data_IF_053459758829
#
_entry.id   IF_053459758829
#
_cell.length_a   1.000
_cell.length_b   1.000
_cell.length_c   1.000
_cell.angle_alpha   90.00
_cell.angle_beta   90.00
_cell.angle_gamma   90.00
#
_symmetry.space_group_name_H-M   'P 1'
#
loop_
_entity.id
_entity.type
_entity.pdbx_description
1 polymer ?
#
# COMPACT_ATOMS: atom_id res chain seq x y z
N UNK A 1 20.66 -0.15 10.15
CA UNK A 1 19.91 -0.17 11.25
C UNK A 1 18.53 0.18 10.92
N UNK A 2 18.00 -0.36 11.02
CA UNK A 2 16.02 0.20 10.44
C UNK A 2 15.32 0.41 12.05
N UNK A 3 15.44 1.07 12.27
CA UNK A 3 14.54 1.12 13.35
C UNK A 3 12.76 0.81 13.05
N UNK A 4 12.32 -0.07 13.60
CA UNK A 4 10.52 -0.19 13.43
C UNK A 4 9.91 0.59 14.78
N UNK A 5 9.33 1.67 13.93
CA UNK A 5 8.23 2.30 15.01
C UNK A 5 7.27 1.23 15.19
N UNK A 6 7.23 1.04 16.48
CA UNK A 6 5.79 0.33 17.03
C UNK A 6 5.56 1.56 17.73
N UNK A 7 3.71 1.90 17.30
CA UNK A 7 3.12 2.89 17.80
C UNK A 7 2.27 2.16 18.86
N UNK A 8 2.84 1.75 20.25
CA UNK A 8 2.50 1.53 21.19
C UNK A 8 0.59 2.34 21.44
N UNK A 9 -0.32 1.59 20.92
CA UNK A 9 -1.63 1.83 21.15
C UNK A 9 -2.00 2.09 22.62
N UNK A 10 -2.54 2.93 23.68
CA UNK A 10 -2.99 2.96 25.07
C UNK A 10 -4.16 2.74 24.80
N UNK A 11 -4.23 1.49 25.17
CA UNK A 11 -5.72 0.61 26.21
C UNK A 11 -5.97 1.22 27.23
N UNK A 12 -6.77 2.21 26.99
CA UNK A 12 -7.99 2.85 28.36
C UNK A 12 -8.59 0.97 28.92
N UNK A 13 -8.04 0.63 29.76
CA UNK A 13 -8.85 -0.53 30.68
C UNK A 13 -9.77 0.57 31.71
N UNK A 14 -10.87 0.69 31.72
CA UNK A 14 -11.68 1.38 32.64
C UNK A 14 -12.26 -0.37 33.13
N UNK A 15 -11.79 -0.14 34.71
CA UNK A 15 -11.90 -1.37 35.96
C UNK A 15 -13.47 -0.84 36.32
N UNK A 16 -14.52 -1.29 36.04
CA UNK A 16 -15.00 -2.02 36.62
C UNK A 16 -15.16 -2.89 38.05
N UNK A 17 -14.44 -2.18 39.05
CA UNK A 17 -14.96 -2.58 40.64
C UNK A 17 -16.54 -2.83 40.90
N UNK A 18 -17.30 -4.33 40.75
CA UNK A 18 -18.62 -4.65 41.32
C UNK A 18 -17.95 -5.80 42.90
N UNK A 19 -18.18 -5.16 43.88
CA UNK A 19 -18.39 -5.95 45.02
C UNK A 19 -19.71 -6.42 45.31
N UNK A 20 -20.25 -7.23 45.39
CA UNK A 20 -21.14 -7.60 45.62
C UNK A 20 -21.83 -9.38 45.44
N UNK A 21 -21.39 -10.12 47.05
CA UNK A 21 -21.97 -11.61 46.67
C UNK A 21 -23.27 -11.40 47.27
N UNK A 22 -24.19 -12.01 46.53
CA UNK A 22 -25.20 -13.60 47.11
C UNK A 22 -26.06 -13.93 46.22
N UNK A 23 -26.35 -15.19 46.40
CA UNK A 23 -26.51 -16.63 45.94
C UNK A 23 -28.11 -16.07 45.56
N UNK A 24 -28.37 -16.98 44.36
CA UNK A 24 -29.68 -17.68 43.92
C UNK A 24 -30.41 -16.56 43.04
N UNK A 25 -30.74 -17.61 41.60
CA UNK A 25 -31.90 -17.71 40.81
C UNK A 25 -31.15 -17.57 39.63
N UNK A 26 -31.45 -18.31 38.92
CA UNK A 26 -31.56 -18.28 37.26
C UNK A 26 -32.30 -17.22 36.70
N UNK A 27 -31.48 -16.02 36.60
CA UNK A 27 -31.87 -14.63 35.97
C UNK A 27 -30.62 -14.96 34.36
N UNK A 28 -31.74 -15.30 33.43
CA UNK A 28 -30.88 -14.80 32.04
C UNK A 28 -30.10 -13.72 32.00
N UNK A 29 -28.75 -13.28 32.65
CA UNK A 29 -27.90 -12.40 32.47
C UNK A 29 -28.07 -12.27 30.95
N UNK A 30 -28.95 -10.64 30.36
CA UNK A 30 -28.88 -10.72 29.26
C UNK A 30 -27.69 -9.48 29.30
N UNK A 31 -26.38 -10.17 29.19
CA UNK A 31 -25.30 -9.16 28.70
C UNK A 31 -25.49 -8.52 27.40
N UNK A 32 -24.96 -7.07 27.55
CA UNK A 32 -25.33 -6.26 25.88
C UNK A 32 -23.99 -6.78 25.27
N UNK A 33 -24.35 -6.62 23.45
CA UNK A 33 -23.43 -6.73 22.88
C UNK A 33 -22.27 -5.96 22.63
N UNK A 34 -21.58 -6.34 22.77
CA UNK A 34 -20.21 -5.25 22.25
C UNK A 34 -19.17 -6.02 21.23
N UNK A 35 -18.10 -5.00 20.84
CA UNK A 35 -17.33 -5.43 19.43
C UNK A 35 -16.03 -4.75 19.58
N UNK A 36 -15.09 -5.61 19.40
CA UNK A 36 -13.93 -4.97 19.79
C UNK A 36 -13.39 -4.98 18.37
N UNK A 37 -12.46 -4.09 18.00
CA UNK A 37 -11.42 -3.69 16.39
C UNK A 37 -10.12 -4.31 17.25
N UNK A 38 -9.34 -5.08 16.34
CA UNK A 38 -7.81 -5.43 15.92
C UNK A 38 -7.09 -4.97 14.87
N UNK A 39 -6.17 -4.14 14.86
CA UNK A 39 -5.65 -3.64 13.02
C UNK A 39 -4.94 -5.05 13.33
N UNK A 40 -4.89 -5.26 11.44
CA UNK A 40 -4.03 -6.64 11.07
C UNK A 40 -3.06 -5.68 9.91
N UNK A 41 -2.82 -6.75 9.21
CA UNK A 41 -1.69 -6.06 7.89
C UNK A 41 -2.05 -4.46 7.25
N UNK A 42 -1.01 -4.03 6.72
CA UNK A 42 -1.34 -3.04 5.83
C UNK A 42 -0.78 -3.11 4.40
N UNK A 43 -1.43 -2.68 3.37
CA UNK A 43 -0.54 -2.58 2.08
C UNK A 43 -0.66 -1.41 1.32
N UNK A 44 -0.07 -1.14 0.10
CA UNK A 44 -0.36 -0.15 -0.61
C UNK A 44 -1.89 0.44 -0.89
N UNK A 45 -2.45 -0.61 -0.69
CA UNK A 45 -4.06 -0.86 -1.40
C UNK A 45 -5.01 -1.55 -0.80
N UNK A 46 -5.00 -2.05 0.44
CA UNK A 46 -5.27 -2.59 0.85
C UNK A 46 -4.86 -2.43 2.52
N UNK A 47 -6.16 -2.73 3.76
CA UNK A 47 -5.91 -2.58 5.26
C UNK A 47 -6.87 -3.76 5.81
N UNK A 48 -5.98 -4.38 6.71
CA UNK A 48 -6.97 -5.32 7.56
C UNK A 48 -7.01 -5.43 8.68
N UNK A 49 -8.35 -5.70 9.07
CA UNK A 49 -8.32 -5.66 10.97
C UNK A 49 -9.25 -6.99 11.65
N UNK A 50 -9.06 -7.28 12.75
CA UNK A 50 -10.09 -8.02 13.00
C UNK A 50 -11.08 -7.89 13.86
N UNK A 51 -12.65 -8.52 13.61
CA UNK A 51 -13.64 -7.79 14.52
C UNK A 51 -13.79 -9.06 15.34
N UNK A 52 -13.64 -8.31 16.74
CA UNK A 52 -14.05 -9.58 17.78
C UNK A 52 -15.52 -9.48 18.55
N UNK A 53 -16.66 -10.32 18.41
CA UNK A 53 -17.53 -9.74 19.24
C UNK A 53 -18.02 -10.37 20.18
N UNK A 54 -18.88 -9.79 20.93
CA UNK A 54 -19.20 -10.63 22.53
C UNK A 54 -20.84 -10.24 22.71
N UNK A 55 -21.31 -11.52 22.77
CA UNK A 55 -22.78 -11.64 23.32
C UNK A 55 -23.96 -11.30 22.19
N UNK A 56 -23.62 -11.43 20.86
CA UNK A 56 -23.87 -10.53 19.40
C UNK A 56 -24.01 -12.08 18.69
N UNK A 57 -25.44 -11.57 18.04
CA UNK A 57 -25.80 -12.70 16.75
C UNK A 57 -25.21 -12.09 15.43
N UNK A 58 -25.23 -10.81 15.13
CA UNK A 58 -25.08 -10.00 14.00
C UNK A 58 -23.74 -8.88 14.16
N UNK A 59 -22.79 -8.68 13.35
CA UNK A 59 -21.90 -7.46 13.47
C UNK A 59 -21.80 -7.09 12.14
N UNK A 60 -21.76 -5.74 11.80
CA UNK A 60 -21.21 -4.93 10.65
C UNK A 60 -20.08 -4.02 10.81
N UNK A 61 -19.42 -3.53 9.28
CA UNK A 61 -18.69 -2.54 9.49
C UNK A 61 -18.83 -1.60 8.35
N UNK A 62 -18.68 -0.59 8.84
CA UNK A 62 -18.07 0.58 7.20
C UNK A 62 -17.16 1.10 7.43
N UNK A 63 -16.44 1.12 6.21
CA UNK A 63 -15.03 1.73 6.05
C UNK A 63 -15.12 3.04 5.37
N UNK A 64 -14.74 4.20 5.70
CA UNK A 64 -14.63 5.88 5.11
C UNK A 64 -13.46 5.81 5.46
N UNK A 65 -13.00 7.02 4.21
CA UNK A 65 -11.77 7.88 4.37
C UNK A 65 -12.08 9.00 5.63
N UNK A 66 -10.98 8.80 6.19
CA UNK A 66 -10.73 10.00 7.96
C UNK A 66 -11.76 10.95 7.69
N UNK A 67 -11.47 11.99 6.78
CA UNK A 67 -11.98 12.81 6.70
C UNK A 67 -13.00 12.81 6.81
N UNK A 68 -14.28 11.70 6.41
CA UNK A 68 -15.38 11.65 6.21
C UNK A 68 -16.45 11.53 7.60
N UNK A 69 -17.25 12.20 7.10
CA UNK A 69 -18.61 12.21 8.56
C UNK A 69 -18.64 10.53 9.26
N UNK A 70 -18.35 10.83 10.24
CA UNK A 70 -18.31 9.04 11.22
C UNK A 70 -19.99 8.72 11.28
N UNK A 71 -20.15 7.44 10.78
CA UNK A 71 -21.81 7.05 10.60
C UNK A 71 -22.48 6.84 11.73
N UNK A 72 -23.89 6.87 11.29
CA UNK A 72 -24.68 6.42 12.62
C UNK A 72 -24.78 5.15 12.55
N UNK A 73 -25.07 4.21 14.09
CA UNK A 73 -25.07 2.98 14.24
C UNK A 73 -26.11 2.34 12.91
N UNK A 74 -26.99 2.98 12.74
CA UNK A 74 -28.05 2.61 11.91
C UNK A 74 -27.72 2.38 10.33
N UNK A 75 -27.10 3.57 10.16
CA UNK A 75 -25.63 3.41 8.86
C UNK A 75 -24.92 2.07 8.70
N UNK A 76 -24.34 2.08 9.82
CA UNK A 76 -23.13 0.91 9.85
C UNK A 76 -24.06 -0.46 9.44
N UNK A 77 -24.80 -1.03 9.28
CA UNK A 77 -25.70 -2.26 9.77
C UNK A 77 -26.71 -2.27 8.22
N UNK A 78 -27.09 -0.67 7.71
CA UNK A 78 -27.52 -0.65 6.31
C UNK A 78 -27.14 -0.47 5.57
N UNK A 79 -25.85 0.01 5.37
CA UNK A 79 -24.83 0.33 4.24
C UNK A 79 -23.63 -0.40 4.36
N UNK A 80 -23.12 -0.83 5.65
CA UNK A 80 -21.56 -1.35 5.68
C UNK A 80 -21.88 -3.03 5.64
N UNK A 81 -20.96 -3.96 5.57
CA UNK A 81 -20.17 -5.46 5.13
C UNK A 81 -20.81 -5.86 6.70
N UNK A 82 -22.03 -6.69 6.42
CA UNK A 82 -22.74 -7.55 7.51
C UNK A 82 -22.14 -8.54 7.73
N UNK A 83 -21.37 -9.31 9.30
CA UNK A 83 -21.50 -11.07 9.36
C UNK A 83 -22.17 -11.36 10.48
N UNK A 84 -22.48 -12.96 10.43
CA UNK A 84 -22.66 -13.37 11.57
C UNK A 84 -22.18 -13.31 12.59
N UNK A 85 -22.26 -12.85 14.32
CA UNK A 85 -21.07 -13.03 15.20
C UNK A 85 -21.24 -14.38 16.00
N UNK A 86 -20.57 -15.16 15.75
CA UNK A 86 -20.74 -16.27 15.94
C UNK A 86 -19.02 -16.97 16.31
N UNK A 87 -18.54 -16.07 15.53
CA UNK A 87 -16.70 -15.86 15.80
C UNK A 87 -15.91 -14.90 15.16
N UNK A 88 -14.63 -14.55 15.55
CA UNK A 88 -14.24 -13.41 15.36
C UNK A 88 -14.01 -13.50 13.82
N UNK A 89 -14.03 -12.23 13.03
CA UNK A 89 -14.11 -11.91 11.57
C UNK A 89 -12.83 -11.45 11.35
N UNK A 90 -11.91 -11.91 10.87
CA UNK A 90 -10.50 -11.10 9.83
C UNK A 90 -10.92 -10.75 8.40
N UNK A 91 -11.28 -9.33 8.22
CA UNK A 91 -11.57 -8.70 7.53
C UNK A 91 -10.03 -8.14 6.53
N UNK A 92 -10.26 -8.06 5.32
CA UNK A 92 -9.37 -7.22 4.30
C UNK A 92 -10.22 -6.56 3.47
N UNK A 93 -9.85 -5.58 3.48
CA UNK A 93 -10.65 -4.66 2.57
C UNK A 93 -9.45 -3.80 1.51
N UNK A 94 -9.79 -4.14 -0.11
CA UNK A 94 -8.87 -3.81 -1.52
C UNK A 94 -9.61 -3.40 -2.01
N UNK A 95 -8.53 -2.48 -3.00
CA UNK A 95 -8.63 -1.66 -3.81
C UNK A 95 -8.95 0.11 -3.35
N UNK A 96 -8.00 0.29 -2.46
CA UNK A 96 -8.12 1.65 -1.37
C UNK A 96 -6.88 2.30 -2.23
N UNK A 97 -7.10 3.55 -2.32
CA UNK A 97 -6.12 4.46 -2.02
C UNK A 97 -4.80 4.71 -1.79
N UNK A 98 -3.73 4.56 -2.32
CA UNK A 98 -2.52 4.54 -1.66
C UNK A 98 -2.07 5.78 -0.53
N UNK A 99 -1.38 5.86 0.56
CA UNK A 99 -1.31 6.95 1.22
C UNK A 99 -2.47 7.26 2.36
N UNK A 100 -3.41 6.86 2.23
CA UNK A 100 -4.28 7.33 2.45
C UNK A 100 -4.94 6.90 4.00
N UNK A 101 -5.36 7.89 4.59
CA UNK A 101 -6.05 7.21 6.00
C UNK A 101 -7.70 7.04 5.75
N UNK A 102 -7.93 5.91 6.69
CA UNK A 102 -9.29 5.42 6.27
C UNK A 102 -9.47 5.10 8.24
N UNK A 103 -11.25 4.98 8.35
CA UNK A 103 -11.41 5.30 9.68
C UNK A 103 -12.90 3.62 9.00
N UNK A 104 -12.52 2.66 10.10
CA UNK A 104 -13.40 1.54 10.32
C UNK A 104 -14.59 1.89 11.10
N UNK A 105 -15.45 2.27 10.94
CA UNK A 105 -16.44 1.97 12.36
C UNK A 105 -17.34 0.72 12.40
N UNK A 106 -17.24 -0.01 13.58
CA UNK A 106 -18.34 -1.40 13.63
C UNK A 106 -19.05 -0.92 14.69
N UNK A 107 -20.36 -2.44 14.53
CA UNK A 107 -20.96 -2.51 15.58
C UNK A 107 -21.53 -3.90 15.62
N UNK A 108 -21.96 -4.20 16.47
CA UNK A 108 -22.45 -5.54 17.02
C UNK A 108 -24.01 -5.22 17.27
N UNK A 109 -25.02 -6.22 17.43
CA UNK A 109 -25.94 -6.74 18.13
C UNK A 109 -26.66 -8.06 18.37
N UNK A 110 -27.54 -8.26 19.40
CA UNK A 110 -28.46 -9.29 19.92
C UNK A 110 -29.35 -8.73 19.77
N UNK A 111 -30.51 -9.46 18.79
CA UNK A 111 -32.00 -9.44 18.85
C UNK A 111 -32.26 -7.50 18.67
N UNK A 112 -32.56 -6.71 19.69
CA UNK A 112 -32.79 -5.58 19.60
C UNK A 112 -31.75 -4.54 20.55
N UNK A 113 -30.79 -5.49 20.95
CA UNK A 113 -29.77 -4.53 21.73
C UNK A 113 -28.68 -4.27 20.55
N UNK A 114 -27.87 -3.59 20.78
CA UNK A 114 -26.76 -2.87 20.15
C UNK A 114 -25.59 -2.53 20.80
N UNK A 115 -24.72 -2.63 20.24
CA UNK A 115 -23.14 -2.42 21.20
C UNK A 115 -23.33 -0.79 20.69
N UNK A 116 -22.20 -0.36 21.44
CA UNK A 116 -21.34 1.20 21.44
C UNK A 116 -20.74 1.35 19.58
N UNK A 117 -20.56 1.83 19.30
CA UNK A 117 -19.78 1.79 18.09
C UNK A 117 -18.61 1.62 18.06
N UNK A 118 -17.64 0.71 18.23
CA UNK A 118 -16.13 0.74 17.78
C UNK A 118 -15.61 1.48 16.44
N UNK A 119 -14.48 2.18 16.73
CA UNK A 119 -13.39 2.19 15.58
C UNK A 119 -12.23 2.30 15.26
N UNK A 120 -11.99 2.14 14.35
CA UNK A 120 -10.22 1.89 14.34
C UNK A 120 -9.59 2.90 13.18
N UNK A 121 -8.72 3.42 13.42
CA UNK A 121 -7.98 4.01 12.44
C UNK A 121 -6.90 3.37 11.83
N UNK A 122 -6.86 2.96 10.47
CA UNK A 122 -5.72 2.80 9.25
C UNK A 122 -5.29 3.30 8.62
N UNK A 123 -4.37 2.90 7.93
CA UNK A 123 -3.37 3.76 6.74
C UNK A 123 -3.17 3.14 5.63
N UNK A 124 -3.44 3.27 4.62
CA UNK A 124 -2.45 2.18 3.78
C UNK A 124 -0.81 2.41 3.31
N UNK A 125 -0.21 1.92 2.94
CA UNK A 125 0.98 2.15 2.77
C UNK A 125 1.27 3.51 1.67
N UNK A 126 2.05 3.83 1.59
CA UNK A 126 2.93 5.10 0.38
C UNK A 126 3.53 4.08 -0.68
N UNK A 127 3.71 4.39 -2.31
CA UNK A 127 4.15 3.74 -2.96
C UNK A 127 5.65 2.93 -2.94
N UNK A 128 5.76 1.52 -3.46
CA UNK A 128 7.01 0.68 -2.71
C UNK A 128 7.73 1.32 -3.94
N UNK A 129 9.08 1.25 -3.76
CA UNK A 129 10.50 1.51 -4.66
C UNK A 129 10.46 0.52 -4.95
N UNK A 130 10.22 0.38 -6.08
CA UNK A 130 10.51 -1.22 -7.28
C UNK A 130 11.94 -1.31 -7.53
N UNK A 131 12.88 0.13 -7.35
CA UNK A 131 14.20 0.00 -8.12
C UNK A 131 15.39 0.01 -6.75
N UNK A 132 16.39 -1.04 -6.67
CA UNK A 132 17.50 -1.01 -6.16
C UNK A 132 18.62 -0.92 -6.92
N UNK A 133 19.56 0.51 -7.29
CA UNK A 133 20.56 0.06 -7.77
C UNK A 133 21.33 -0.47 -7.13
N UNK A 134 22.46 -1.37 -7.67
CA UNK A 134 23.70 -2.51 -7.25
C UNK A 134 24.77 -1.94 -7.23
N UNK A 135 25.20 -2.00 -8.54
CA UNK A 135 26.45 -0.99 -8.73
C UNK A 135 26.60 -0.49 -10.27
N UNK A 136 27.48 0.52 -10.20
CA UNK A 136 27.83 1.82 -11.38
C UNK A 136 29.14 1.22 -11.47
N UNK A 137 29.70 1.77 -12.89
CA UNK A 137 30.71 1.81 -13.58
C UNK A 137 30.92 2.88 -14.58
N UNK A 138 32.21 3.03 -14.99
CA UNK A 138 31.76 4.04 -16.50
C UNK A 138 31.06 3.93 -17.68
N UNK A 139 30.72 2.63 -17.55
CA UNK A 139 30.02 2.16 -19.07
C UNK A 139 28.82 1.39 -19.14
N UNK A 140 28.80 1.17 -17.24
CA UNK A 140 27.31 -0.12 -17.30
C UNK A 140 26.80 0.68 -16.31
N UNK A 141 25.79 0.06 -15.63
CA UNK A 141 25.42 -0.25 -14.20
C UNK A 141 24.14 -1.01 -14.37
N UNK A 142 24.12 -1.49 -13.00
CA UNK A 142 22.92 -2.75 -12.81
C UNK A 142 22.32 -2.48 -11.26
N UNK A 143 20.73 -2.85 -11.82
CA UNK A 143 19.55 -2.56 -10.67
C UNK A 143 19.19 -3.69 -10.96
N UNK A 144 18.57 -3.50 -9.62
CA UNK A 144 17.42 -4.96 -9.59
C UNK A 144 15.56 -4.26 -8.90
N UNK A 145 14.83 -4.80 -9.69
CA UNK A 145 13.76 -4.43 -9.87
C UNK A 145 12.87 -5.66 -8.79
N UNK A 146 11.83 -4.86 -7.73
CA UNK A 146 11.47 -5.87 -7.08
C UNK A 146 9.68 -5.21 -6.84
N UNK A 147 8.94 -6.38 -7.44
CA UNK A 147 7.61 -6.27 -8.22
C UNK A 147 6.95 -6.08 -6.25
N UNK A 148 5.50 -5.93 -5.96
CA UNK A 148 4.92 -5.81 -4.91
C UNK A 148 4.69 -7.18 -4.69
N UNK A 149 3.64 -7.76 -5.89
CA UNK A 149 3.41 -9.38 -5.67
C UNK A 149 4.41 -10.08 -6.99
N UNK A 150 4.85 -11.37 -6.94
CA UNK A 150 4.98 -12.34 -7.55
C UNK A 150 4.27 -12.27 -8.98
N UNK A 151 5.06 -12.47 -9.81
CA UNK A 151 4.83 -12.28 -11.13
C UNK A 151 4.10 -11.34 -11.39
N UNK A 152 4.08 -10.45 -11.31
CA UNK A 152 3.49 -9.00 -11.52
C UNK A 152 4.56 -8.15 -12.75
N UNK A 153 3.53 -7.62 -14.15
CA UNK A 153 3.92 -7.12 -15.11
C UNK A 153 4.67 -5.83 -14.52
N UNK A 154 6.01 -5.71 -15.07
CA UNK A 154 6.68 -4.29 -14.56
C UNK A 154 6.98 -3.83 -16.31
N UNK A 155 7.02 -1.74 -16.38
CA UNK A 155 7.70 -1.74 -17.24
C UNK A 155 9.04 -0.86 -16.72
N UNK A 156 10.12 -0.84 -17.42
CA UNK A 156 10.68 -0.24 -16.47
C UNK A 156 12.17 0.48 -17.75
N UNK A 157 12.83 1.62 -17.57
CA UNK A 157 13.72 2.34 -18.66
C UNK A 157 14.55 3.00 -17.76
N UNK A 158 15.98 2.59 -18.46
CA UNK A 158 17.39 3.52 -18.20
C UNK A 158 17.49 4.54 -19.03
N UNK A 159 17.67 5.75 -18.40
CA UNK A 159 18.19 6.65 -19.43
C UNK A 159 19.20 7.55 -19.37
N UNK A 160 19.60 8.85 -20.01
CA UNK A 160 20.61 9.83 -19.68
C UNK A 160 19.11 10.82 -19.04
N UNK A 161 19.72 11.58 -17.90
CA UNK A 161 19.09 12.41 -16.93
C UNK A 161 18.71 13.52 -18.24
N UNK A 162 19.21 14.17 -18.72
CA UNK A 162 18.99 15.31 -19.84
C UNK A 162 17.95 14.80 -20.55
N UNK A 163 18.08 13.91 -21.17
CA UNK A 163 16.71 13.01 -21.97
C UNK A 163 15.43 13.20 -21.30
N UNK A 164 15.45 13.13 -19.42
CA UNK A 164 14.19 12.64 -18.99
C UNK A 164 13.58 13.84 -18.60
N UNK A 165 14.89 14.87 -18.25
CA UNK A 165 14.68 16.13 -17.97
C UNK A 165 14.08 17.21 -19.14
N UNK A 166 14.48 16.81 -20.49
CA UNK A 166 13.75 17.23 -22.03
C UNK A 166 12.11 17.40 -21.58
N UNK A 167 11.91 16.05 -21.61
CA UNK A 167 10.55 15.69 -21.35
C UNK A 167 9.66 16.46 -20.35
N UNK A 168 10.35 16.88 -19.33
CA UNK A 168 9.74 17.54 -18.07
C UNK A 168 9.50 18.47 -17.95
N UNK A 169 10.90 19.18 -18.66
CA UNK A 169 11.56 20.87 -18.41
C UNK A 169 9.87 21.78 -18.86
N UNK A 170 8.97 21.57 -19.26
CA UNK A 170 7.73 22.40 -18.98
C UNK A 170 6.65 22.40 -18.15
N UNK A 171 6.57 21.12 -16.96
CA UNK A 171 6.02 20.44 -16.25
C UNK A 171 5.98 21.20 -14.70
N UNK A 172 5.25 21.47 -14.50
CA UNK A 172 5.61 22.10 -13.08
C UNK A 172 4.39 21.44 -11.85
N UNK A 173 3.21 20.53 -12.62
CA UNK A 173 2.13 19.76 -11.99
C UNK A 173 2.93 18.50 -11.49
N UNK A 174 2.77 17.73 -10.44
CA UNK A 174 3.49 16.63 -9.96
C UNK A 174 2.60 15.38 -10.40
N UNK A 175 1.31 15.53 -11.03
CA UNK A 175 0.80 14.41 -11.50
C UNK A 175 0.69 14.02 -12.95
N UNK A 176 0.93 15.92 -14.03
CA UNK A 176 1.40 15.70 -15.29
C UNK A 176 2.80 15.07 -15.24
N UNK A 177 3.97 15.76 -14.67
CA UNK A 177 5.28 15.38 -14.20
C UNK A 177 5.14 13.74 -14.21
N UNK A 178 4.26 12.85 -13.20
CA UNK A 178 3.72 11.58 -12.99
C UNK A 178 3.00 11.09 -14.18
N UNK A 179 2.27 11.60 -15.11
CA UNK A 179 1.75 10.85 -16.23
C UNK A 179 2.65 11.05 -17.27
N UNK A 180 3.84 11.71 -17.75
CA UNK A 180 4.40 11.95 -18.74
C UNK A 180 5.63 10.54 -18.58
N UNK A 181 5.83 10.82 -17.16
CA UNK A 181 7.19 9.35 -16.88
C UNK A 181 5.99 7.95 -17.22
N UNK A 182 5.13 7.64 -17.16
CA UNK A 182 4.52 6.43 -17.19
C UNK A 182 3.77 6.61 -18.95
N UNK A 183 3.79 7.62 -19.40
CA UNK A 183 3.43 7.54 -20.64
C UNK A 183 4.96 7.31 -21.47
N UNK A 184 6.25 7.83 -20.90
CA UNK A 184 7.40 7.35 -21.66
C UNK A 184 7.73 5.45 -21.34
N UNK A 185 7.17 5.29 -19.98
CA UNK A 185 7.56 3.78 -19.84
C UNK A 185 6.35 3.10 -20.81
N UNK A 186 5.44 3.41 -21.42
CA UNK A 186 4.51 2.90 -21.76
C UNK A 186 5.13 2.35 -23.39
N UNK A 187 5.39 3.87 -23.78
CA UNK A 187 6.00 3.83 -25.47
C UNK A 187 7.34 3.55 -25.61
N UNK A 188 8.21 3.38 -24.55
CA UNK A 188 9.40 3.08 -24.92
C UNK A 188 10.27 2.37 -23.44
N UNK A 189 9.30 1.72 -22.46
CA UNK A 189 9.89 0.72 -21.66
C UNK A 189 10.16 -0.40 -22.07
N UNK A 190 11.19 -1.40 -21.32
CA UNK A 190 11.24 -2.90 -21.52
C UNK A 190 10.45 -3.46 -20.76
N UNK A 191 9.81 -4.26 -20.88
CA UNK A 191 8.79 -5.59 -20.35
C UNK A 191 9.70 -6.55 -19.64
N UNK A 192 8.85 -6.36 -18.15
CA UNK A 192 9.75 -7.50 -17.03
C UNK A 192 8.53 -8.00 -16.36
N UNK A 193 8.64 -9.10 -15.86
CA UNK A 193 8.14 -9.56 -14.73
C UNK A 193 8.50 -10.10 -13.39
N UNK A 194 7.72 -9.64 -12.37
CA UNK A 194 8.55 -10.08 -10.90
C UNK A 194 9.82 -9.83 -10.78
N UNK A 195 10.16 -10.36 -9.26
CA UNK A 195 11.82 -9.76 -8.93
C UNK A 195 12.69 -10.18 -10.14
N UNK A 196 13.44 -9.38 -10.78
CA UNK A 196 14.83 -9.75 -11.63
C UNK A 196 16.25 -8.53 -11.66
N UNK A 197 17.20 -8.83 -12.00
CA UNK A 197 18.00 -7.84 -12.57
C UNK A 197 18.60 -7.69 -13.80
N UNK A 198 18.78 -6.48 -13.89
CA UNK A 198 19.16 -5.83 -15.10
C UNK A 198 20.74 -5.35 -15.33
N UNK A 199 21.07 -5.26 -16.24
CA UNK A 199 22.07 -4.74 -16.60
C UNK A 199 22.13 -4.06 -17.71
N UNK A 200 22.89 -2.98 -17.89
CA UNK A 200 22.62 -1.73 -18.72
C UNK A 200 24.14 -1.79 -19.13
N UNK A 201 24.86 -1.76 -20.43
CA UNK A 201 26.54 -1.50 -20.29
C UNK A 201 26.25 -1.26 -22.19
N UNK A 202 26.98 0.10 -22.21
CA UNK A 202 27.39 0.68 -23.76
C UNK A 202 27.97 -0.34 -24.53
N UNK A 203 27.11 -0.09 -25.63
CA UNK A 203 27.60 -0.80 -26.57
C UNK A 203 26.59 -2.29 -27.01
N UNK A 204 26.43 -2.44 -26.06
CA UNK A 204 25.37 -3.71 -26.08
C UNK A 204 23.69 -3.54 -26.82
N UNK A 205 23.63 -4.47 -27.28
CA UNK A 205 22.25 -4.20 -28.45
C UNK A 205 21.06 -4.31 -27.26
N UNK A 206 19.90 -3.61 -27.18
CA UNK A 206 19.25 -3.96 -26.76
C UNK A 206 18.40 -5.45 -27.33
N UNK A 207 17.44 -6.66 -26.56
CA UNK A 207 16.74 -7.36 -27.16
C UNK A 207 15.31 -6.92 -27.57
N UNK A 208 14.84 -5.98 -27.34
CA UNK A 208 13.48 -5.35 -27.09
C UNK A 208 13.38 -4.63 -28.43
N UNK A 209 13.83 -3.70 -28.63
CA UNK A 209 14.03 -2.78 -29.92
C UNK A 209 15.26 -3.22 -30.96
N UNK A 210 16.37 -3.74 -30.48
CA UNK A 210 17.28 -3.95 -31.42
C UNK A 210 18.34 -2.54 -31.70
N UNK A 211 17.89 -1.69 -30.59
CA UNK A 211 18.96 -0.59 -30.55
C UNK A 211 20.43 -0.44 -30.00
N UNK A 212 21.39 0.06 -29.96
CA UNK A 212 22.82 -0.39 -29.55
C UNK A 212 22.35 0.71 -28.06
N UNK A 213 22.46 -0.15 -26.91
CA UNK A 213 22.66 0.93 -25.89
C UNK A 213 23.61 2.03 -25.48
N UNK A 214 23.62 3.34 -24.92
CA UNK A 214 24.71 4.06 -24.34
C UNK A 214 24.52 4.21 -23.21
N UNK A 215 25.73 4.22 -22.63
CA UNK A 215 25.85 4.37 -20.91
C UNK A 215 27.64 4.87 -20.94
N UNK A 216 27.40 6.36 -20.89
CA UNK A 216 28.41 7.01 -21.13
C UNK A 216 29.09 7.43 -19.70
N UNK A 217 30.31 7.67 -19.55
CA UNK A 217 31.43 7.63 -18.17
C UNK A 217 30.72 9.13 -17.74
N UNK A 218 30.67 9.26 -16.44
CA UNK A 218 30.39 10.92 -15.55
C UNK A 218 29.10 11.52 -16.25
N UNK A 219 28.34 10.06 -16.96
CA UNK A 219 26.89 11.03 -17.42
C UNK A 219 25.61 10.68 -16.23
N UNK A 220 24.56 11.99 -15.61
CA UNK A 220 23.71 11.62 -15.16
C UNK A 220 22.76 10.69 -15.59
N UNK A 221 22.27 9.34 -14.59
CA UNK A 221 21.44 8.59 -15.45
C UNK A 221 20.02 8.05 -14.09
N UNK A 222 19.16 7.85 -15.33
CA UNK A 222 17.35 7.70 -14.54
C UNK A 222 17.40 6.65 -14.70
N UNK A 223 16.61 5.52 -13.96
CA UNK A 223 15.96 4.32 -13.54
C UNK A 223 14.41 4.95 -13.90
N UNK A 224 13.48 4.47 -13.94
CA UNK A 224 12.42 4.63 -13.98
C UNK A 224 11.45 2.78 -14.58
N UNK A 225 10.64 2.80 -13.18
CA UNK A 225 10.01 1.41 -13.23
C UNK A 225 8.40 1.70 -12.65
N UNK A 226 7.79 0.96 -13.19
CA UNK A 226 6.07 1.12 -12.98
C UNK A 226 5.05 -0.44 -12.99
N UNK A 227 4.89 -0.22 -12.28
CA UNK A 227 3.59 -1.90 -12.38
C UNK A 227 2.60 -1.52 -13.15
N UNK A 228 2.56 -2.89 -13.57
CA UNK A 228 1.15 -2.94 -14.69
C UNK A 228 0.52 -3.80 -14.56
N UNK A 229 -1.36 -4.20 -15.05
CA UNK A 229 -2.01 -4.98 -14.55
C UNK A 229 -1.39 -5.97 -16.53
N UNK A 230 -1.97 -6.84 -16.10
CA UNK A 230 -2.63 -8.30 -16.83
C UNK A 230 -2.69 -7.56 -18.54
N UNK A 231 -3.19 -6.64 -19.16
CA UNK A 231 -3.45 -6.34 -19.88
C UNK A 231 -2.96 -4.63 -20.04
N UNK A 232 -1.88 -4.19 -19.48
CA UNK A 232 -0.42 -3.48 -19.92
C UNK A 232 -0.94 -2.12 -19.22
N UNK A 233 -2.29 -2.19 -18.45
CA UNK A 233 -2.60 -0.85 -17.89
C UNK A 233 -1.41 -0.36 -16.72
N UNK A 234 -0.86 0.82 -16.54
CA UNK A 234 -0.61 1.42 -15.43
C UNK A 234 -1.39 1.10 -13.94
N UNK A 235 -0.64 0.43 -13.00
CA UNK A 235 -1.47 0.09 -11.79
C UNK A 235 -0.84 1.01 -10.57
N UNK A 236 0.60 1.85 -10.81
CA UNK A 236 1.03 2.39 -9.30
C UNK A 236 1.96 3.93 -9.80
N UNK A 237 2.39 4.25 -9.09
CA UNK A 237 3.62 5.05 -9.71
C UNK A 237 4.51 5.08 -9.71
N UNK A 238 5.48 5.84 -10.62
CA UNK A 238 6.52 5.22 -11.20
C UNK A 238 7.75 5.72 -10.09
N UNK A 239 8.38 4.19 -9.84
CA UNK A 239 9.42 4.61 -8.98
C UNK A 239 10.56 5.19 -9.95
N UNK A 240 11.69 5.80 -8.88
CA UNK A 240 12.76 6.75 -9.93
C UNK A 240 13.70 6.95 -9.13
N UNK A 241 14.81 6.10 -9.95
CA UNK A 241 16.26 6.39 -8.92
C UNK A 241 17.13 7.05 -10.16
N UNK A 242 17.82 8.39 -9.40
CA UNK A 242 19.03 8.96 -10.42
C UNK A 242 20.20 8.84 -9.76
N UNK A 243 21.49 8.81 -10.47
CA UNK A 243 22.34 8.52 -9.93
C UNK A 243 23.27 8.94 -11.13
N UNK A 244 24.99 8.91 -10.78
CA UNK A 244 25.73 9.48 -12.06
C UNK A 244 26.90 8.15 -12.41
N UNK A 245 26.93 7.86 -13.25
CA UNK A 245 28.08 6.56 -13.84
C UNK A 245 29.49 7.23 -13.36
N UNK A 246 30.50 6.07 -12.90
CA UNK A 246 31.56 6.68 -12.85
C UNK A 246 32.42 7.65 -13.81
N UNK A 247 32.98 8.51 -13.08
CA UNK A 247 34.53 9.25 -14.20
C UNK A 247 35.40 8.53 -14.89
N UNK A 248 35.81 8.77 -15.36
CA UNK A 248 36.72 8.24 -16.39
C UNK A 248 37.94 9.28 -15.11
N UNK A 249 38.83 8.09 -14.54
CA UNK A 249 40.18 8.04 -13.80
C UNK A 249 41.68 9.57 -14.25
N UNK A 250 41.53 10.15 -13.73
CA UNK A 250 42.73 10.85 -14.01
C UNK A 250 43.46 9.87 -14.02
N UNK A 251 44.58 9.67 -15.13
CA UNK A 251 45.61 8.65 -15.09
C UNK A 251 46.86 9.72 -13.85
#
# INVERSE_FOLDING_TARGET
>A
SFLYWVNLLVISIFAFSTTGCSDDDNKNEIYPPSLTLEAGETTETTVSFTMIPKYADEMAYLLVKKEATAPSLDQIFSEGTNYAATENAKVTVKDLERNTKYQVYAASKSGELKSEVASLELQTGDYTQLITLLEKGKNYYSYHIKTTAANTPVLHLGVEKDLLDFFLEDLTDETEIEAMKQDILVNFGYHGTGEKTYTLKDGEIDPDNNATLEVLAGIPQVILAVETDAEGNVTGKTSTIEFTTETPGTA
#
